data_IF_248764208500
#
_entry.id   IF_248764208500
#
_cell.length_a   1.000
_cell.length_b   1.000
_cell.length_c   1.000
_cell.angle_alpha   90.00
_cell.angle_beta   90.00
_cell.angle_gamma   90.00
#
_symmetry.space_group_name_H-M   'P 1'
#
loop_
_entity.id
_entity.type
_entity.pdbx_description
1 polymer ?
#
# COMPACT_ATOMS: atom_id res chain seq x y z
N UNK A 1 11.96 -6.69 -3.25
CA UNK A 1 11.67 -5.95 -4.02
C UNK A 1 11.32 -4.54 -3.26
N UNK A 2 10.26 -4.80 -1.77
CA UNK A 2 9.83 -3.49 -0.90
C UNK A 2 11.34 -2.57 -0.75
N UNK A 3 12.37 -3.59 -0.25
CA UNK A 3 13.28 -2.63 0.29
C UNK A 3 14.29 -1.52 -0.94
N UNK A 4 14.35 -2.29 -1.89
CA UNK A 4 14.02 -1.49 -3.33
C UNK A 4 13.71 -0.45 -3.87
N UNK A 5 12.07 -0.26 -3.57
CA UNK A 5 11.24 0.59 -3.65
C UNK A 5 11.36 1.43 -2.50
N UNK A 6 11.29 1.21 -1.12
CA UNK A 6 11.79 2.12 -0.26
C UNK A 6 13.28 2.94 -0.20
N UNK A 7 14.13 2.50 -0.48
CA UNK A 7 15.54 2.62 -0.40
C UNK A 7 15.88 3.63 -1.64
N UNK A 8 15.37 3.84 -2.86
CA UNK A 8 14.80 4.65 -3.74
C UNK A 8 13.70 6.24 -3.49
N UNK A 9 12.93 5.45 -2.35
CA UNK A 9 11.99 6.64 -2.08
C UNK A 9 11.73 6.86 -0.55
N UNK A 10 12.75 8.45 -0.78
CA UNK A 10 12.43 8.89 0.70
C UNK A 10 11.09 9.60 0.84
N UNK A 11 9.66 8.99 0.25
CA UNK A 11 8.74 9.07 -0.10
C UNK A 11 7.49 8.52 0.03
N UNK A 12 6.35 8.91 0.82
CA UNK A 12 5.20 7.94 1.14
C UNK A 12 4.51 8.23 -0.19
N UNK A 13 4.78 7.79 -1.02
CA UNK A 13 4.08 8.09 -2.34
C UNK A 13 3.36 6.26 -2.75
N UNK A 14 2.29 6.66 -2.71
CA UNK A 14 1.48 4.77 -2.53
C UNK A 14 1.64 4.17 -4.24
N UNK A 15 1.53 5.36 -5.00
CA UNK A 15 1.98 5.13 -6.36
C UNK A 15 3.33 3.96 -6.88
N UNK A 16 3.83 4.11 -6.31
CA UNK A 16 5.48 3.55 -6.55
C UNK A 16 5.48 2.25 -5.71
N UNK A 17 4.62 1.88 -4.83
CA UNK A 17 4.07 0.53 -4.38
C UNK A 17 3.36 -0.20 -5.04
N UNK A 18 2.34 0.70 -5.24
CA UNK A 18 1.19 -0.16 -6.45
C UNK A 18 2.23 -0.46 -7.75
N UNK A 19 2.64 0.26 -8.38
CA UNK A 19 3.57 0.38 -9.56
C UNK A 19 4.22 -1.05 -9.88
N UNK A 20 5.07 -1.30 -8.28
CA UNK A 20 5.84 -1.78 -8.34
C UNK A 20 4.81 -3.36 -8.02
N UNK A 21 3.77 -3.38 -7.22
CA UNK A 21 3.18 -4.73 -7.60
C UNK A 21 2.69 -5.10 -8.37
N UNK A 22 2.48 -4.07 -9.68
CA UNK A 22 2.13 -4.58 -11.02
C UNK A 22 3.14 -5.05 -11.98
N UNK A 23 4.30 -4.53 -11.63
CA UNK A 23 5.59 -5.23 -12.30
C UNK A 23 5.69 -6.82 -11.54
N UNK A 24 5.15 -7.15 -10.25
CA UNK A 24 5.42 -8.59 -9.87
C UNK A 24 4.39 -9.14 -10.08
N UNK A 25 3.49 -8.62 -11.10
CA UNK A 25 2.12 -9.62 -11.54
C UNK A 25 0.88 -9.54 -10.83
N UNK A 26 0.90 -8.48 -9.77
CA UNK A 26 -0.37 -9.07 -9.51
C UNK A 26 -0.98 -7.98 -10.05
N UNK A 27 -2.81 -8.20 -9.82
CA UNK A 27 -3.82 -7.21 -10.51
C UNK A 27 -4.18 -6.10 -9.69
N UNK A 28 -4.05 -4.88 -10.22
CA UNK A 28 -4.16 -3.68 -9.68
C UNK A 28 -5.58 -3.30 -9.47
N UNK A 29 -6.73 -3.91 -9.90
CA UNK A 29 -8.14 -3.78 -9.30
C UNK A 29 -8.45 -4.77 -8.21
N UNK A 30 -7.15 -5.49 -7.64
CA UNK A 30 -6.64 -6.20 -6.41
C UNK A 30 -6.53 -5.48 -5.47
N UNK A 31 -5.85 -4.07 -5.69
CA UNK A 31 -4.96 -3.35 -4.72
C UNK A 31 -5.95 -2.32 -3.90
N UNK A 32 -5.17 -1.57 -2.85
CA UNK A 32 -5.89 -0.86 -2.11
C UNK A 32 -4.46 -0.45 -1.71
N UNK A 33 -4.95 1.14 -1.53
CA UNK A 33 -3.59 2.21 -1.00
C UNK A 33 -4.55 3.54 -0.30
N UNK A 34 -3.63 3.58 1.27
CA UNK A 34 -4.09 5.07 1.65
C UNK A 34 -3.84 6.19 1.09
N UNK A 35 -3.79 7.43 1.49
CA UNK A 35 -3.98 8.47 0.70
C UNK A 35 -2.07 9.28 1.18
N UNK A 36 -1.62 9.35 0.39
CA UNK A 36 0.18 9.65 0.05
C UNK A 36 0.00 11.10 1.19
N UNK A 37 -1.31 11.94 1.42
CA UNK A 37 -0.93 13.05 2.00
C UNK A 37 -2.13 13.05 3.32
N UNK A 38 -2.19 13.99 4.88
CA UNK A 38 -2.95 14.11 5.19
C UNK A 38 -3.99 15.30 4.97
N UNK A 39 -5.02 15.66 5.36
CA UNK A 39 -5.94 16.16 5.41
C UNK A 39 -6.10 18.04 5.36
N UNK A 40 -4.81 18.03 5.87
CA UNK A 40 -4.09 19.61 5.37
C UNK A 40 -2.98 19.60 4.66
N UNK A 41 -2.71 18.46 3.83
CA UNK A 41 -2.06 18.55 2.87
C UNK A 41 -0.10 17.91 2.99
N UNK A 42 -0.20 17.68 4.20
CA UNK A 42 1.01 17.56 4.94
C UNK A 42 1.48 16.11 4.01
N UNK A 43 2.68 15.58 3.79
CA UNK A 43 2.87 14.19 3.61
C UNK A 43 2.70 12.96 4.58
N UNK A 44 1.94 12.08 4.26
CA UNK A 44 1.91 11.22 5.53
C UNK A 44 3.03 10.55 6.26
N UNK A 45 2.77 10.82 7.41
CA UNK A 45 3.80 9.92 7.96
C UNK A 45 4.24 8.36 7.74
N UNK A 46 2.97 7.85 7.45
CA UNK A 46 3.40 6.23 7.22
C UNK A 46 1.76 5.95 6.12
N UNK A 47 2.19 5.14 5.09
CA UNK A 47 1.08 4.58 3.90
C UNK A 47 1.07 3.03 3.89
N UNK A 48 -0.23 2.74 4.30
CA UNK A 48 -0.26 1.62 3.75
C UNK A 48 -0.91 0.97 2.46
N UNK A 49 -0.65 -0.31 1.66
CA UNK A 49 -0.87 -0.91 1.05
C UNK A 49 -1.76 -2.30 0.90
N UNK A 50 -2.19 -2.19 -0.19
CA UNK A 50 -2.31 -3.82 -0.46
C UNK A 50 -3.09 -4.80 -1.69
N UNK A 51 -2.67 -6.00 -1.57
CA UNK A 51 -3.53 -6.52 -2.91
C UNK A 51 -4.19 -8.07 -1.95
N UNK A 52 -5.15 -8.35 -3.00
CA UNK A 52 -6.27 -9.79 -2.45
C UNK A 52 -5.29 -10.65 -2.89
N UNK A 53 -5.58 -11.57 -2.31
CA UNK A 53 -4.85 -13.16 -2.43
C UNK A 53 -5.73 -13.85 -2.43
N UNK A 54 -6.86 -14.65 -3.42
CA UNK A 54 -7.44 -15.27 -2.50
C UNK A 54 -8.83 -14.68 -1.61
N UNK A 55 -8.49 -15.67 -0.67
CA UNK A 55 -9.46 -15.06 0.71
C UNK A 55 -8.60 -14.42 1.65
N UNK A 56 -6.73 -13.75 1.51
CA UNK A 56 -6.12 -13.56 2.28
C UNK A 56 -5.66 -12.42 1.48
N UNK A 57 -5.01 -11.13 1.84
CA UNK A 57 -4.59 -9.73 1.78
C UNK A 57 -3.36 -9.66 2.29
N UNK A 58 -1.75 -9.37 1.08
CA UNK A 58 -0.67 -9.17 2.00
C UNK A 58 -0.90 -7.40 1.95
N UNK A 59 -0.89 -7.38 3.17
CA UNK A 59 -1.21 -5.92 3.58
C UNK A 59 0.73 -5.09 4.06
N UNK A 60 0.83 -4.34 3.42
CA UNK A 60 1.93 -3.48 3.67
C UNK A 60 2.15 -1.93 3.97
N UNK A 61 3.06 -1.93 5.07
CA UNK A 61 3.02 -0.61 5.69
C UNK A 61 4.70 0.13 5.31
N UNK A 62 4.76 1.33 4.74
CA UNK A 62 5.87 1.70 4.62
C UNK A 62 6.12 3.84 4.73
N UNK A 63 7.19 4.26 4.87
CA UNK A 63 7.18 5.44 5.66
C UNK A 63 7.89 5.92 6.50
N UNK A 64 8.13 7.44 6.41
CA UNK A 64 9.38 8.04 7.47
C UNK A 64 9.34 7.46 9.13
N UNK A 65 8.56 7.64 9.47
CA UNK A 65 8.22 6.47 10.78
C UNK A 65 7.75 5.17 11.17
N UNK A 66 8.27 4.51 9.72
CA UNK A 66 8.25 2.97 9.67
C UNK A 66 9.60 2.67 9.77
N UNK A 67 10.30 1.86 10.60
CA UNK A 67 12.10 1.75 10.80
C UNK A 67 12.26 0.96 9.51
N UNK A 68 11.57 -0.03 8.71
CA UNK A 68 12.08 -0.78 7.84
C UNK A 68 10.12 -1.52 6.70
N UNK A 69 10.22 -1.43 5.56
CA UNK A 69 9.02 -1.73 4.48
C UNK A 69 8.93 -3.16 5.62
N UNK A 70 7.61 -3.10 5.85
CA UNK A 70 6.82 -4.23 6.26
C UNK A 70 5.59 -4.93 5.19
N UNK A 71 5.20 -5.70 5.11
CA UNK A 71 4.04 -6.60 4.63
C UNK A 71 3.97 -7.53 5.71
N UNK A 72 2.53 -8.30 5.95
CA UNK A 72 2.14 -8.84 6.35
C UNK A 72 0.93 -9.78 5.77
N UNK A 73 0.87 -11.57 5.41
CA UNK A 73 -0.25 -12.22 5.04
C UNK A 73 -1.38 -11.91 6.57
N UNK A 74 -2.72 -11.09 6.16
CA UNK A 74 -3.82 -11.26 6.77
C UNK A 74 -5.07 -11.80 6.60
N UNK A 75 -6.02 -12.07 7.19
CA UNK A 75 -7.76 -12.63 6.56
C UNK A 75 -7.76 -11.20 6.19
N UNK A 76 -8.93 -11.42 4.66
CA UNK A 76 -9.34 -10.27 3.78
C UNK A 76 -11.17 -10.20 4.62
N UNK A 77 -11.08 -8.52 4.40
CA UNK A 77 -12.45 -8.55 5.35
C UNK A 77 -13.45 -8.55 4.64
N UNK A 78 -14.61 -8.92 5.32
CA UNK A 78 -16.02 -9.59 5.12
C UNK A 78 -16.74 -8.78 3.81
N UNK A 79 -16.29 -7.98 3.53
CA UNK A 79 -16.90 -6.46 2.41
C UNK A 79 -15.93 -6.54 0.86
N UNK A 80 -14.89 -7.59 1.14
CA UNK A 80 -13.70 -8.05 0.14
C UNK A 80 -12.53 -7.19 0.04
N UNK A 81 -12.85 -5.86 1.11
CA UNK A 81 -11.57 -4.97 1.22
C UNK A 81 -10.49 -5.87 1.87
N UNK A 82 -8.97 -5.23 2.08
CA UNK A 82 -8.26 -5.60 2.88
C UNK A 82 -7.71 -4.88 3.85
N UNK A 83 -8.01 -3.41 3.20
CA UNK A 83 -7.54 -2.07 4.40
C UNK A 83 -8.75 -1.70 5.23
N UNK A 84 -8.95 -1.54 6.14
CA UNK A 84 -9.83 -0.60 7.25
C UNK A 84 -9.54 1.02 7.21
N UNK A 85 -10.73 1.52 6.77
CA UNK A 85 -10.70 3.19 6.79
C UNK A 85 -10.75 3.50 5.17
N UNK A 86 -10.36 4.97 4.78
CA UNK A 86 -10.43 5.42 3.36
C UNK A 86 -9.50 5.47 2.84
N UNK A 87 -9.15 4.69 1.81
CA UNK A 87 -8.82 4.14 -0.02
C UNK A 87 -8.79 5.15 -0.77
N UNK A 88 -7.68 5.91 -1.44
CA UNK A 88 -7.12 6.60 -2.90
C UNK A 88 -7.86 5.48 -3.72
N UNK A 89 -8.82 5.96 -4.44
CA UNK A 89 -8.90 5.12 -5.87
C UNK A 89 -7.86 5.12 -6.58
N UNK A 90 -7.36 3.80 -7.57
CA UNK A 90 -6.58 3.94 -8.64
C UNK A 90 -6.74 3.90 -9.72
N UNK A 91 -6.30 5.08 -10.00
CA UNK A 91 -7.22 5.59 -11.41
C UNK A 91 -5.83 6.13 -12.47
N UNK A 92 -4.88 5.70 -12.36
CA UNK A 92 -3.89 6.22 -13.10
C UNK A 92 -3.40 5.26 -14.05
#
# INVERSE_FOLDING_TARGET
>A
MMDAVWKDSASVKGRDYIDALVAAGFEKDAMQVTKDKTSVDDPADSIQFSVRIGTECLVGQVGPSVPAPTALVMPGLAEGECLVGQTRPINW
#
